data_IF_339401831992
#
_entry.id   IF_339401831992
#
_cell.length_a   1.000
_cell.length_b   1.000
_cell.length_c   1.000
_cell.angle_alpha   90.00
_cell.angle_beta   90.00
_cell.angle_gamma   90.00
#
_symmetry.space_group_name_H-M   'P 1'
#
loop_
_entity.id
_entity.type
_entity.pdbx_description
1 polymer ?
#
# COMPACT_ATOMS: atom_id res chain seq x y z
N UNK A 1 -0.61 -17.43 25.01
CA UNK A 1 0.96 -17.23 24.22
C UNK A 1 1.34 -15.96 25.15
N UNK A 2 2.56 -15.78 25.50
CA UNK A 2 3.17 -14.51 25.99
C UNK A 2 3.79 -13.36 25.17
N UNK A 3 2.77 -12.77 24.80
CA UNK A 3 3.37 -11.46 23.63
C UNK A 3 4.44 -10.85 24.14
N UNK A 4 5.55 -10.82 23.59
CA UNK A 4 6.47 -10.12 24.43
C UNK A 4 5.55 -8.50 24.40
N UNK A 5 5.75 -8.36 25.59
CA UNK A 5 5.09 -6.76 25.75
C UNK A 5 5.97 -5.77 24.87
N UNK A 6 5.60 -5.54 23.99
CA UNK A 6 6.43 -4.40 22.92
C UNK A 6 6.97 -3.36 23.90
N UNK A 7 8.48 -2.89 23.88
CA UNK A 7 8.67 -1.83 24.87
C UNK A 7 8.62 -0.22 24.53
N UNK A 8 8.15 -0.27 23.15
CA UNK A 8 8.52 0.78 22.52
C UNK A 8 7.35 0.91 21.62
N UNK A 9 6.64 0.24 21.27
CA UNK A 9 5.53 0.37 20.41
C UNK A 9 4.47 -0.79 20.45
N UNK A 10 2.68 -0.28 20.42
CA UNK A 10 2.06 -1.55 20.37
C UNK A 10 1.62 -2.60 19.56
N UNK A 11 1.19 -3.50 20.19
CA UNK A 11 0.69 -4.16 19.00
C UNK A 11 -1.29 -4.36 19.14
N UNK A 12 -1.31 -3.95 18.10
CA UNK A 12 -2.99 -3.65 17.86
C UNK A 12 -3.85 -4.70 17.35
N UNK A 13 -3.46 -5.42 16.75
CA UNK A 13 -4.05 -6.38 16.10
C UNK A 13 -5.21 -7.16 16.97
N UNK A 14 -6.52 -7.45 16.54
CA UNK A 14 -6.89 -8.18 17.10
C UNK A 14 -7.72 -8.96 16.60
N UNK A 15 -7.31 -10.84 16.45
CA UNK A 15 -7.69 -11.48 15.42
C UNK A 15 -9.49 -11.79 15.90
N UNK A 16 -10.48 -11.16 16.73
CA UNK A 16 -11.58 -11.18 16.54
C UNK A 16 -12.31 -10.19 15.98
N UNK A 17 -11.66 -9.51 15.99
CA UNK A 17 -12.20 -8.05 14.91
C UNK A 17 -12.03 -8.29 13.75
N UNK A 18 -10.47 -8.64 13.23
CA UNK A 18 -10.16 -9.19 11.93
C UNK A 18 -10.96 -10.11 11.37
N UNK A 19 -11.38 -11.58 11.85
CA UNK A 19 -11.84 -12.19 11.58
C UNK A 19 -13.42 -12.08 11.27
N UNK A 20 -14.19 -10.96 12.10
CA UNK A 20 -15.34 -10.59 11.38
C UNK A 20 -15.60 -9.41 10.43
N UNK A 21 -14.20 -9.10 9.30
CA UNK A 21 -14.59 -8.52 8.48
C UNK A 21 -14.40 -8.77 6.87
N UNK A 22 -14.81 -8.51 6.40
CA UNK A 22 -14.29 -8.95 4.71
C UNK A 22 -13.12 -8.94 4.28
N UNK A 23 -12.68 -9.07 3.46
CA UNK A 23 -11.23 -8.68 2.95
C UNK A 23 -11.06 -6.92 2.61
N UNK A 24 -11.78 -6.64 2.60
CA UNK A 24 -11.26 -4.75 2.40
C UNK A 24 -11.70 -4.14 3.61
N UNK A 25 -12.42 -4.75 4.37
CA UNK A 25 -12.85 -4.36 5.85
C UNK A 25 -11.08 -4.64 6.69
N UNK A 26 -11.26 -5.76 6.50
CA UNK A 26 -9.67 -5.94 6.87
C UNK A 26 -8.58 -5.16 6.78
N UNK A 27 -8.82 -4.42 5.17
CA UNK A 27 -7.70 -3.38 5.08
C UNK A 27 -7.87 -2.23 5.85
N UNK A 28 -8.93 -2.03 5.81
CA UNK A 28 -8.89 -0.72 6.44
C UNK A 28 -8.78 -1.14 7.76
N UNK A 29 -9.20 -1.86 8.46
CA UNK A 29 -8.62 -2.24 10.15
C UNK A 29 -7.03 -1.73 10.35
N UNK A 30 -6.76 -2.61 9.25
CA UNK A 30 -5.11 -2.51 9.70
C UNK A 30 -4.95 -1.20 9.31
N UNK A 31 -4.86 -0.70 8.24
CA UNK A 31 -4.41 0.80 7.99
C UNK A 31 -4.97 1.76 9.42
N UNK A 32 -5.94 1.26 10.08
CA UNK A 32 -6.22 2.50 10.93
C UNK A 32 -5.79 2.43 12.68
N UNK A 33 -5.39 0.80 12.28
CA UNK A 33 -4.69 0.55 13.36
C UNK A 33 -2.98 0.96 13.49
N UNK A 34 -2.64 0.61 12.02
CA UNK A 34 -1.16 1.13 11.75
C UNK A 34 -1.08 2.44 12.22
N UNK A 35 -2.32 3.35 11.39
CA UNK A 35 -2.57 4.82 10.98
C UNK A 35 -2.94 5.63 13.07
N UNK A 36 -3.08 4.79 13.88
CA UNK A 36 -3.36 5.21 15.30
C UNK A 36 -1.69 5.60 16.48
N UNK A 37 -0.94 4.65 15.63
CA UNK A 37 0.37 4.86 16.20
C UNK A 37 1.48 5.85 15.52
N UNK A 38 1.54 7.43 15.51
CA UNK A 38 2.33 8.14 15.21
C UNK A 38 3.98 7.53 15.30
N UNK A 39 4.15 6.78 15.94
CA UNK A 39 6.11 5.53 16.26
C UNK A 39 5.56 5.47 14.89
N UNK A 40 4.83 4.57 14.20
CA UNK A 40 4.34 3.92 12.94
C UNK A 40 4.58 4.65 11.75
N UNK A 41 3.47 5.67 11.93
CA UNK A 41 3.57 6.54 11.14
C UNK A 41 2.75 7.81 11.14
N UNK A 42 3.50 8.69 10.16
CA UNK A 42 3.39 10.29 10.18
C UNK A 42 1.93 10.13 9.61
N UNK A 43 1.49 11.55 9.82
CA UNK A 43 0.44 12.18 9.40
C UNK A 43 0.08 12.62 7.65
N UNK A 44 -0.58 11.87 7.41
CA UNK A 44 -0.66 12.05 5.72
C UNK A 44 0.26 10.82 5.08
N UNK A 45 1.40 10.19 5.32
CA UNK A 45 2.22 9.00 5.17
C UNK A 45 1.66 8.28 5.12
N UNK A 46 2.32 6.88 4.80
CA UNK A 46 2.38 5.84 4.65
C UNK A 46 1.37 5.54 3.55
N UNK A 47 1.52 4.32 3.36
CA UNK A 47 0.17 3.20 1.90
C UNK A 47 0.08 2.02 2.55
N UNK A 48 -1.01 1.74 2.17
CA UNK A 48 -1.71 -0.20 2.44
C UNK A 48 -1.90 -0.32 1.09
N UNK A 49 -2.46 -1.90 1.20
CA UNK A 49 -2.67 -2.78 0.64
C UNK A 49 -3.06 -4.10 0.45
N UNK A 50 -3.51 -4.52 -0.19
CA UNK A 50 -4.60 -5.62 0.24
C UNK A 50 -4.64 -6.18 -1.80
N UNK A 51 -3.95 -7.35 -2.14
CA UNK A 51 -4.30 -8.34 -3.48
C UNK A 51 -5.68 -9.11 -2.86
N UNK A 52 -6.47 -9.11 -3.68
CA UNK A 52 -7.67 -9.54 -3.21
C UNK A 52 -8.79 -10.17 -4.42
N UNK A 53 -9.34 -11.54 -4.11
CA UNK A 53 -9.97 -12.14 -5.82
C UNK A 53 -11.38 -11.66 -5.60
N UNK A 54 -11.64 -11.05 -6.36
CA UNK A 54 -12.87 -10.40 -7.20
C UNK A 54 -13.42 -10.69 -8.28
N UNK A 55 -14.83 -11.05 -8.77
CA UNK A 55 -15.33 -11.03 -10.18
C UNK A 55 -15.59 -9.84 -10.72
N UNK A 56 -14.56 -9.60 -11.79
CA UNK A 56 -15.21 -8.60 -13.05
C UNK A 56 -16.02 -8.80 -13.01
N UNK A 57 -17.02 -7.31 -13.23
CA UNK A 57 -18.27 -7.02 -13.56
C UNK A 57 -18.56 -7.06 -14.84
N UNK A 58 -18.41 -6.84 -15.98
CA UNK A 58 -18.02 -7.06 -17.44
C UNK A 58 -17.81 -8.42 -17.76
N UNK A 59 -16.83 -9.08 -17.21
CA UNK A 59 -16.64 -10.94 -17.95
C UNK A 59 -17.70 -11.50 -16.86
N UNK A 60 -17.63 -11.32 -15.46
CA UNK A 60 -17.95 -12.48 -14.51
C UNK A 60 -16.43 -13.56 -14.33
N UNK A 61 -15.69 -13.16 -14.38
CA UNK A 61 -14.24 -14.00 -14.24
C UNK A 61 -13.88 -13.67 -13.08
N UNK A 62 -13.47 -14.74 -12.05
CA UNK A 62 -12.05 -13.76 -10.82
C UNK A 62 -11.07 -13.22 -11.41
N UNK A 63 -10.66 -12.15 -10.73
CA UNK A 63 -9.22 -11.56 -11.02
C UNK A 63 -9.00 -10.99 -9.82
N UNK A 64 -7.70 -11.19 -9.94
CA UNK A 64 -6.81 -10.35 -8.90
C UNK A 64 -7.18 -8.50 -8.73
N UNK A 65 -7.41 -8.11 -7.68
CA UNK A 65 -8.10 -6.99 -7.99
C UNK A 65 -6.70 -5.93 -6.51
N UNK A 66 -5.62 -5.29 -7.02
CA UNK A 66 -5.35 -4.52 -5.84
C UNK A 66 -5.75 -3.17 -5.13
N UNK A 67 -6.34 -3.58 -3.79
CA UNK A 67 -7.17 -2.44 -2.76
C UNK A 67 -5.98 -1.55 -2.23
N UNK A 68 -5.73 -0.38 -2.84
CA UNK A 68 -4.45 0.94 -1.99
C UNK A 68 -5.14 1.65 -1.67
N UNK A 69 -4.16 2.46 -0.96
CA UNK A 69 -4.68 3.96 -0.49
C UNK A 69 -4.95 4.41 -0.84
N UNK A 70 -6.13 5.61 -1.56
CA UNK A 70 -5.79 6.54 -2.09
C UNK A 70 -4.78 7.67 -1.94
N UNK A 71 -4.60 8.54 -2.90
CA UNK A 71 -3.98 9.98 -2.88
C UNK A 71 -4.42 10.48 -1.67
N UNK A 72 -3.17 11.62 -1.15
CA UNK A 72 -4.21 12.49 0.41
C UNK A 72 -4.69 11.94 1.24
N UNK A 73 -5.49 10.52 1.73
CA UNK A 73 -5.61 9.90 2.77
C UNK A 73 -5.08 9.61 4.00
N UNK A 74 -5.44 10.35 4.96
CA UNK A 74 -5.21 9.60 6.45
C UNK A 74 -5.58 8.11 6.55
N UNK A 75 -4.53 7.56 7.02
CA UNK A 75 -4.45 6.37 7.36
C UNK A 75 -5.29 5.65 8.85
N UNK A 76 -5.27 6.87 9.49
CA UNK A 76 -5.84 6.68 11.06
C UNK A 76 -7.50 6.64 11.04
N UNK A 77 -8.13 7.27 10.10
CA UNK A 77 -9.66 7.59 9.63
C UNK A 77 -9.72 6.79 8.16
N UNK A 78 -9.26 6.54 7.55
CA UNK A 78 -9.44 5.25 6.42
C UNK A 78 -10.84 4.59 6.39
N UNK A 79 -11.75 5.08 5.20
CA UNK A 79 -13.02 3.85 5.53
C UNK A 79 -12.54 3.36 3.98
N UNK A 80 -13.34 2.27 3.46
CA UNK A 80 -13.49 1.77 1.95
C UNK A 80 -13.40 3.14 0.96
N UNK A 81 -14.42 3.75 1.15
CA UNK A 81 -14.15 5.06 0.09
C UNK A 81 -12.28 5.72 -0.11
N UNK A 82 -11.79 5.48 0.86
CA UNK A 82 -10.41 5.91 0.72
C UNK A 82 -9.39 5.15 0.33
N UNK A 83 -10.00 3.75 -0.61
CA UNK A 83 -9.33 2.77 -1.55
C UNK A 83 -9.47 2.99 -2.50
N UNK A 84 -8.76 2.55 -3.42
CA UNK A 84 -8.83 2.60 -4.82
C UNK A 84 -8.63 1.41 -5.22
N UNK A 85 -9.50 0.80 -6.24
CA UNK A 85 -9.66 -0.49 -6.90
C UNK A 85 -8.81 -0.85 -8.11
N UNK A 86 -7.78 -1.50 -8.09
CA UNK A 86 -7.22 -1.49 -9.86
C UNK A 86 -6.95 -2.98 -10.03
N UNK A 87 -7.26 -3.65 -10.91
CA UNK A 87 -7.05 -4.72 -12.04
C UNK A 87 -5.16 -4.40 -11.85
N UNK A 88 -4.97 -6.24 -10.97
CA UNK A 88 -3.92 -5.92 -10.79
C UNK A 88 -2.86 -6.88 -11.63
N UNK A 89 -3.52 -6.83 -12.57
CA UNK A 89 -2.59 -7.47 -14.01
C UNK A 89 -2.22 -6.68 -14.80
N UNK A 90 -3.29 -5.49 -14.72
CA UNK A 90 -2.87 -4.18 -15.67
C UNK A 90 -1.92 -3.51 -15.16
N UNK A 91 -1.41 -3.21 -13.76
CA UNK A 91 -0.40 -3.00 -13.36
C UNK A 91 1.01 -3.70 -13.28
N UNK A 92 0.73 -4.57 -13.52
CA UNK A 92 2.13 -5.51 -13.62
C UNK A 92 2.34 -5.25 -15.43
N UNK A 93 1.75 -4.98 -15.84
CA UNK A 93 1.75 -4.97 -17.23
C UNK A 93 2.47 -3.74 -17.73
N UNK A 94 2.40 -2.74 -16.56
CA UNK A 94 3.18 -1.19 -17.27
C UNK A 94 4.85 -1.36 -16.57
N UNK A 95 4.65 -2.74 -15.91
CA UNK A 95 6.96 -2.71 -16.20
C UNK A 95 6.97 -2.82 -17.35
N UNK A 96 6.34 -3.44 -18.38
CA UNK A 96 6.79 -3.67 -19.94
C UNK A 96 6.58 -2.30 -20.56
N UNK A 97 5.96 -1.58 -20.29
CA UNK A 97 6.01 0.06 -20.56
C UNK A 97 6.82 0.88 -19.95
N UNK A 98 7.35 1.18 -19.10
CA UNK A 98 8.21 1.58 -18.39
C UNK A 98 9.86 1.29 -18.91
N UNK A 99 9.81 -0.36 -19.00
CA UNK A 99 11.00 -0.34 -19.38
C UNK A 99 11.28 0.03 -21.26
N UNK A 100 10.33 0.14 -21.81
CA UNK A 100 10.44 0.96 -23.39
C UNK A 100 11.00 2.52 -23.39
N UNK A 101 11.12 3.04 -22.28
CA UNK A 101 10.88 4.31 -22.28
C UNK A 101 12.55 4.34 -22.26
N UNK A 102 13.27 5.22 -22.87
CA UNK A 102 14.52 5.82 -23.46
C UNK A 102 15.41 6.18 -21.94
N UNK A 103 14.78 6.98 -21.25
CA UNK A 103 14.91 7.88 -19.74
C UNK A 103 14.08 7.23 -18.81
N UNK A 104 14.72 6.13 -18.17
CA UNK A 104 14.01 6.08 -16.87
C UNK A 104 15.02 6.26 -15.59
N UNK A 105 14.24 6.43 -14.55
CA UNK A 105 14.69 5.96 -13.05
C UNK A 105 14.19 7.27 -12.06
N UNK A 106 14.75 7.72 -11.29
CA UNK A 106 13.93 8.47 -10.21
C UNK A 106 13.63 9.90 -11.14
N UNK A 107 12.95 10.56 -10.73
CA UNK A 107 12.68 11.91 -10.98
C UNK A 107 12.42 12.43 -13.05
N UNK A 108 12.38 10.97 -13.81
CA UNK A 108 12.04 10.72 -15.36
C UNK A 108 10.49 10.67 -16.00
N UNK A 109 10.58 11.45 -17.16
CA UNK A 109 9.22 11.38 -17.62
C UNK A 109 8.53 10.28 -17.74
N UNK A 110 9.21 8.71 -17.32
CA UNK A 110 9.11 7.95 -17.46
C UNK A 110 8.08 7.52 -16.38
N UNK A 111 8.38 7.85 -14.90
CA UNK A 111 7.63 7.64 -13.97
C UNK A 111 6.32 9.07 -14.02
N UNK A 112 6.08 9.87 -14.45
CA UNK A 112 4.74 10.82 -14.08
C UNK A 112 3.63 9.84 -15.32
N UNK A 113 4.66 9.37 -17.14
CA UNK A 113 3.89 8.58 -17.34
C UNK A 113 2.88 7.59 -17.34
N UNK A 114 3.85 6.47 -16.29
CA UNK A 114 3.22 5.64 -15.22
C UNK A 114 2.50 5.97 -14.73
N UNK A 115 2.51 6.69 -13.94
CA UNK A 115 1.42 7.23 -13.05
C UNK A 115 0.02 7.66 -13.41
N UNK A 116 -0.05 8.55 -15.16
CA UNK A 116 -0.93 8.57 -15.30
C UNK A 116 -1.86 7.49 -16.45
N UNK A 117 -1.03 6.42 -16.35
CA UNK A 117 -1.92 4.82 -16.70
C UNK A 117 -2.95 4.36 -15.97
N UNK A 118 -2.61 4.63 -14.82
CA UNK A 118 -3.30 4.13 -13.34
C UNK A 118 -5.04 3.67 -13.84
N UNK A 119 -5.05 5.20 -14.25
CA UNK A 119 -6.33 5.21 -14.87
C UNK A 119 -7.47 4.24 -15.77
N UNK A 120 -6.42 3.42 -16.45
CA UNK A 120 -6.65 2.32 -17.38
C UNK A 120 -6.62 0.99 -16.50
N UNK A 121 -5.96 0.73 -15.40
CA UNK A 121 -6.62 0.12 -14.54
C UNK A 121 -7.65 -0.13 -13.46
N UNK A 122 -8.12 0.50 -13.46
CA UNK A 122 -8.95 1.08 -12.66
C UNK A 122 -10.14 -0.38 -12.57
N UNK A 123 -10.32 -0.89 -11.58
CA UNK A 123 -11.33 -1.64 -11.30
C UNK A 123 -12.52 -1.31 -10.99
N UNK A 124 -13.49 -1.96 -11.56
CA UNK A 124 -15.47 -1.85 -11.01
C UNK A 124 -16.10 0.21 -10.76
N UNK A 125 -15.22 0.69 -11.98
CA UNK A 125 -15.59 2.35 -11.86
C UNK A 125 -14.97 2.84 -10.42
N UNK A 126 -14.05 2.61 -9.94
CA UNK A 126 -13.83 3.35 -8.41
C UNK A 126 -12.98 4.56 -8.67
N UNK A 127 -13.95 5.61 -8.29
CA UNK A 127 -12.90 6.85 -8.70
C UNK A 127 -12.22 7.73 -7.82
N UNK A 128 -12.16 6.87 -6.91
CA UNK A 128 -10.43 7.02 -6.19
C UNK A 128 -9.33 7.02 -6.62
N UNK A 129 -8.78 8.43 -6.77
CA UNK A 129 -7.55 8.04 -7.60
C UNK A 129 -5.82 7.66 -6.24
N UNK A 130 -5.29 6.59 -7.18
CA UNK A 130 -4.54 6.12 -6.13
C UNK A 130 -3.30 6.51 -5.79
N UNK A 131 -2.43 5.96 -4.97
CA UNK A 131 -1.57 6.63 -4.59
C UNK A 131 -0.25 6.45 -5.67
N UNK A 132 0.44 7.61 -5.57
CA UNK A 132 1.60 7.37 -6.49
C UNK A 132 3.01 5.96 -6.12
N UNK A 133 2.65 5.63 -4.69
CA UNK A 133 3.56 4.43 -4.47
C UNK A 133 2.52 3.12 -4.87
N UNK A 134 1.37 3.13 -6.15
CA UNK A 134 1.01 2.08 -6.46
C UNK A 134 1.82 1.22 -6.91
N UNK A 135 2.91 1.31 -7.63
CA UNK A 135 3.93 0.49 -8.13
C UNK A 135 4.50 -0.12 -7.55
N UNK A 136 4.80 -0.03 -6.11
CA UNK A 136 5.24 -0.38 -5.08
C UNK A 136 4.47 -1.42 -4.28
N UNK A 137 3.05 -1.41 -4.42
CA UNK A 137 2.21 -1.90 -3.87
C UNK A 137 2.03 -3.28 -4.84
N UNK A 138 2.00 -3.26 -5.98
CA UNK A 138 1.45 -4.01 -7.22
C UNK A 138 2.63 -5.01 -7.40
N UNK A 139 4.08 -4.40 -7.30
CA UNK A 139 5.28 -5.43 -7.81
C UNK A 139 5.82 -6.05 -6.72
N UNK A 140 5.16 -5.87 -5.45
CA UNK A 140 5.77 -6.95 -4.54
C UNK A 140 5.05 -8.09 -4.66
N UNK A 141 5.54 -8.94 -4.35
CA UNK A 141 4.88 -10.23 -4.59
C UNK A 141 4.29 -10.93 -3.70
N UNK A 142 3.63 -9.82 -2.37
CA UNK A 142 2.59 -10.20 -1.60
C UNK A 142 1.41 -10.20 -1.36
N UNK A 143 0.35 -10.70 -0.75
CA UNK A 143 -1.02 -10.45 -0.52
C UNK A 143 -1.28 -9.19 -0.13
N UNK A 144 -0.85 -8.47 0.94
CA UNK A 144 -0.60 -7.49 2.31
C UNK A 144 0.47 -6.70 1.86
N UNK A 145 0.93 -5.65 1.19
CA UNK A 145 1.81 -4.58 1.09
C UNK A 145 1.79 -3.35 2.27
N UNK A 146 2.72 -3.11 3.29
CA UNK A 146 2.01 -1.72 4.01
C UNK A 146 3.84 -1.41 4.25
N UNK A 147 3.58 0.05 3.41
CA UNK A 147 4.64 1.00 3.48
C UNK A 147 4.41 1.96 4.33
N UNK A 148 5.11 2.08 5.35
CA UNK A 148 5.04 2.92 6.78
C UNK A 148 6.56 3.75 6.57
N UNK A 149 6.21 5.06 7.82
CA UNK A 149 6.87 6.18 7.82
C UNK A 149 7.51 6.20 9.40
N UNK A 150 8.20 4.94 9.88
CA UNK A 150 8.57 5.21 11.28
C UNK A 150 9.58 6.07 11.52
N UNK A 151 9.62 7.43 11.91
CA UNK A 151 10.79 8.45 12.44
C UNK A 151 12.11 7.40 13.18
N UNK A 152 11.98 6.52 13.52
CA UNK A 152 12.92 5.47 14.42
C UNK A 152 13.18 5.19 13.67
N UNK A 153 13.00 4.52 12.22
CA UNK A 153 13.62 3.57 10.95
C UNK A 153 14.27 4.62 9.96
N UNK A 154 13.44 5.71 9.80
CA UNK A 154 13.83 6.49 9.01
C UNK A 154 14.99 7.21 9.65
N UNK A 155 15.35 7.77 11.09
CA UNK A 155 16.39 8.15 11.78
C UNK A 155 18.16 7.15 11.61
N UNK A 156 17.79 5.77 11.59
CA UNK A 156 18.77 5.16 11.51
C UNK A 156 19.19 4.45 9.86
N UNK A 157 18.19 4.98 9.06
CA UNK A 157 18.55 5.32 7.22
C UNK A 157 19.28 6.07 7.15
N UNK A 158 18.93 7.71 7.54
CA UNK A 158 19.74 8.34 7.32
C UNK A 158 20.61 9.51 7.61
N UNK A 159 20.98 8.49 8.97
CA UNK A 159 22.19 9.04 9.59
C UNK A 159 23.65 8.27 8.86
N UNK A 160 24.68 9.21 8.91
CA UNK A 160 25.55 9.34 8.19
C UNK A 160 26.26 7.65 8.44
N UNK A 161 25.98 7.14 9.56
CA UNK A 161 26.66 5.59 9.73
C UNK A 161 25.35 4.28 10.11
N UNK A 162 24.71 4.94 9.03
CA UNK A 162 23.50 4.01 8.74
C UNK A 162 23.81 2.58 8.29
N UNK A 163 24.79 2.35 7.14
CA UNK A 163 25.12 0.59 7.49
C UNK A 163 25.58 0.17 8.52
N UNK A 164 26.51 0.71 9.56
CA UNK A 164 27.06 0.61 11.03
C UNK A 164 26.13 0.06 11.41
N UNK A 165 25.02 1.23 11.25
CA UNK A 165 23.94 1.38 12.81
C UNK A 165 22.67 -0.36 12.04
N UNK A 166 23.04 -0.22 10.78
CA UNK A 166 21.83 -1.44 10.61
C UNK A 166 22.61 -2.75 10.77
N UNK A 167 24.01 -3.22 11.54
CA UNK A 167 24.68 -3.91 11.73
C UNK A 167 24.72 -4.76 13.39
N UNK A 168 24.03 -3.85 13.96
CA UNK A 168 24.01 -3.62 15.41
C UNK A 168 22.69 -4.45 16.08
#
# INVERSE_FOLDING_TARGET
>A
MDYQRYRYVNYLWDDTVASSLDPVGRLVYRSNILGSDQRITNTGGGNTSAKIIEQDPLTGEEVEVLWVKGSGGDLRTSKRENFSSLYQSRLVDLQSLYARESEKGPKTPAEDKMVGMYTHATFNLNSRPSSIDTPLHAFIPFKHVDHMHPNAAISVAASKHSEKLTKE
#
